data_IF_674586386203
#
_entry.id   IF_674586386203
#
_cell.length_a   1.000
_cell.length_b   1.000
_cell.length_c   1.000
_cell.angle_alpha   90.00
_cell.angle_beta   90.00
_cell.angle_gamma   90.00
#
_symmetry.space_group_name_H-M   'P 1'
#
loop_
_entity.id
_entity.type
_entity.pdbx_description
1 polymer ?
#
# COMPACT_ATOMS: atom_id res chain seq x y z
N UNK A 1 -10.55 19.02 -27.01
CA UNK A 1 -9.90 17.50 -27.08
C UNK A 1 -9.85 16.92 -26.08
N UNK A 2 -10.87 15.73 -26.26
CA UNK A 2 -10.80 14.97 -24.55
C UNK A 2 -9.72 13.69 -24.78
N UNK A 3 -8.74 14.57 -23.94
CA UNK A 3 -7.44 13.42 -23.74
C UNK A 3 -8.03 12.32 -23.00
N UNK A 4 -8.13 10.79 -23.83
CA UNK A 4 -8.39 9.76 -23.04
C UNK A 4 -7.38 9.53 -22.13
N UNK A 5 -7.90 9.18 -20.54
CA UNK A 5 -7.17 9.03 -19.75
C UNK A 5 -6.49 7.40 -20.12
N UNK A 6 -5.64 7.22 -20.62
CA UNK A 6 -5.00 5.86 -20.72
C UNK A 6 -5.27 5.36 -19.85
N UNK A 7 -5.83 3.65 -20.33
CA UNK A 7 -6.52 3.04 -19.45
C UNK A 7 -5.62 2.62 -18.37
N UNK A 8 -5.72 2.45 -16.63
CA UNK A 8 -5.35 1.34 -15.47
C UNK A 8 -4.57 0.67 -15.80
N UNK A 9 -3.24 0.27 -15.82
CA UNK A 9 -1.95 -0.56 -16.07
C UNK A 9 -2.94 -1.79 -15.49
N UNK A 10 -3.25 -2.94 -16.19
CA UNK A 10 -3.32 -4.05 -16.44
C UNK A 10 -2.05 -4.89 -15.72
N UNK A 11 -2.48 -6.36 -15.49
CA UNK A 11 -1.73 -6.87 -14.49
C UNK A 11 -0.50 -7.85 -15.37
N UNK A 12 0.59 -8.29 -14.94
CA UNK A 12 1.69 -8.68 -15.32
C UNK A 12 1.66 -9.99 -14.91
N UNK A 13 2.33 -11.30 -15.15
CA UNK A 13 2.88 -12.96 -15.01
C UNK A 13 4.17 -12.66 -15.30
N UNK A 14 5.00 -13.38 -14.18
CA UNK A 14 6.35 -13.39 -14.73
C UNK A 14 7.08 -14.51 -14.94
N UNK A 15 8.08 -14.62 -15.80
CA UNK A 15 8.98 -16.06 -16.31
C UNK A 15 10.35 -14.49 -16.72
N UNK A 16 11.85 -15.18 -16.27
CA UNK A 16 12.73 -14.63 -17.03
C UNK A 16 12.88 -14.75 -18.65
N UNK A 17 13.20 -13.70 -19.22
CA UNK A 17 13.03 -13.50 -20.62
C UNK A 17 11.90 -13.38 -21.16
N UNK A 18 10.57 -13.12 -20.35
CA UNK A 18 9.56 -12.76 -20.87
C UNK A 18 8.72 -11.76 -21.08
N UNK A 19 8.06 -11.71 -22.27
CA UNK A 19 7.32 -10.29 -22.50
C UNK A 19 6.51 -9.68 -21.26
N UNK A 20 6.63 -10.42 -20.12
CA UNK A 20 6.13 -9.75 -18.89
C UNK A 20 7.11 -8.65 -18.51
N UNK A 21 8.38 -8.47 -18.22
CA UNK A 21 9.11 -7.98 -17.85
C UNK A 21 9.76 -7.04 -18.47
N UNK A 22 9.03 -7.07 -20.01
CA UNK A 22 9.27 -5.72 -20.64
C UNK A 22 8.17 -4.59 -20.10
N UNK A 23 6.83 -5.43 -20.05
CA UNK A 23 5.88 -5.22 -19.57
C UNK A 23 5.90 -4.28 -18.47
N UNK A 24 6.33 -4.63 -17.73
CA UNK A 24 6.63 -4.51 -16.11
C UNK A 24 7.57 -2.97 -16.25
N UNK A 25 8.63 -3.21 -16.75
CA UNK A 25 9.25 -1.90 -17.36
C UNK A 25 8.97 -0.86 -18.26
N UNK A 26 7.74 -1.08 -19.35
CA UNK A 26 6.90 -0.37 -19.93
C UNK A 26 5.77 0.54 -18.92
N UNK A 27 5.59 -0.21 -17.95
CA UNK A 27 4.62 0.43 -16.81
C UNK A 27 5.27 1.69 -16.07
N UNK A 28 6.45 1.17 -15.71
CA UNK A 28 6.86 1.80 -14.87
C UNK A 28 7.65 2.90 -15.55
N UNK A 29 7.63 2.89 -17.02
CA UNK A 29 8.17 3.81 -17.50
C UNK A 29 7.61 4.69 -17.86
N UNK A 30 6.38 4.22 -18.46
CA UNK A 30 4.71 5.14 -18.28
C UNK A 30 4.44 6.23 -17.89
N UNK A 31 4.72 5.44 -16.26
CA UNK A 31 3.94 6.06 -14.82
C UNK A 31 5.04 7.37 -14.98
N UNK A 32 6.42 7.43 -14.73
CA UNK A 32 6.99 8.06 -14.71
C UNK A 32 7.75 8.73 -15.77
N UNK A 33 7.40 8.38 -16.67
CA UNK A 33 7.25 9.84 -18.02
C UNK A 33 5.67 10.62 -17.95
N UNK A 34 5.30 10.50 -17.12
CA UNK A 34 3.51 10.89 -17.18
C UNK A 34 3.48 12.54 -17.34
N UNK A 35 3.23 13.46 -18.29
CA UNK A 35 3.31 14.52 -18.22
C UNK A 35 2.29 15.32 -16.60
N UNK A 36 1.41 14.91 -16.05
CA UNK A 36 1.31 15.26 -14.21
C UNK A 36 2.38 15.33 -13.38
N UNK A 37 3.28 13.90 -13.76
CA UNK A 37 4.65 14.10 -12.83
C UNK A 37 5.41 14.97 -13.19
N UNK A 38 5.79 15.40 -14.52
CA UNK A 38 6.55 16.87 -15.02
C UNK A 38 5.84 17.66 -14.62
N UNK A 39 4.67 18.34 -14.93
CA UNK A 39 3.84 19.28 -13.97
C UNK A 39 4.34 19.78 -12.77
N UNK A 40 3.84 18.20 -11.86
CA UNK A 40 4.24 18.33 -10.77
C UNK A 40 5.74 18.92 -10.10
N UNK A 41 6.67 18.08 -10.77
CA UNK A 41 8.03 18.55 -10.58
C UNK A 41 8.10 19.97 -11.19
N UNK A 42 7.95 20.56 -11.98
CA UNK A 42 8.03 22.17 -12.57
C UNK A 42 7.43 22.59 -11.38
N UNK A 43 6.11 22.58 -10.99
CA UNK A 43 5.42 23.60 -9.81
C UNK A 43 6.10 23.46 -8.44
N UNK A 44 6.80 22.68 -8.41
CA UNK A 44 7.90 22.55 -7.20
C UNK A 44 8.77 22.88 -7.32
N UNK A 45 9.38 23.54 -8.36
CA UNK A 45 10.67 24.10 -8.50
C UNK A 45 11.49 23.19 -9.30
N UNK A 46 11.56 21.95 -9.53
CA UNK A 46 11.93 20.90 -9.96
C UNK A 46 12.65 20.95 -11.25
N UNK A 47 13.45 20.56 -12.50
CA UNK A 47 13.43 20.13 -13.68
C UNK A 47 13.22 18.65 -14.06
N UNK A 48 12.39 18.49 -14.90
CA UNK A 48 11.70 17.26 -15.10
C UNK A 48 13.07 16.86 -15.82
N UNK A 49 14.12 15.30 -16.03
CA UNK A 49 15.11 14.58 -16.51
C UNK A 49 14.15 14.58 -17.88
N UNK A 50 15.67 15.27 -18.32
CA UNK A 50 15.34 14.89 -19.94
C UNK A 50 16.33 13.78 -20.27
N UNK A 51 15.99 12.76 -20.64
CA UNK A 51 16.65 11.61 -20.58
C UNK A 51 15.92 10.23 -21.07
N UNK A 52 15.95 9.51 -22.24
CA UNK A 52 15.51 8.40 -22.12
C UNK A 52 15.60 6.88 -21.38
N UNK A 53 16.85 7.56 -20.73
CA UNK A 53 17.35 6.16 -19.53
C UNK A 53 16.67 6.61 -18.83
N UNK A 54 15.55 5.37 -18.13
CA UNK A 54 14.71 5.10 -17.15
C UNK A 54 15.10 4.98 -15.73
N UNK A 55 16.00 4.12 -15.90
CA UNK A 55 17.37 4.59 -14.05
C UNK A 55 17.01 5.73 -14.02
N UNK A 56 18.25 6.40 -14.64
CA UNK A 56 18.75 7.81 -14.55
C UNK A 56 17.41 9.00 -14.33
N UNK A 57 16.30 8.36 -14.67
CA UNK A 57 15.37 9.53 -15.00
C UNK A 57 14.65 8.86 -13.04
N UNK A 58 14.42 8.10 -13.13
CA UNK A 58 14.36 7.23 -11.21
C UNK A 58 14.70 7.98 -10.52
N UNK A 59 16.19 7.56 -10.89
CA UNK A 59 17.15 8.37 -9.64
C UNK A 59 17.19 10.14 -9.50
N UNK A 60 17.13 10.34 -10.69
CA UNK A 60 16.67 12.14 -10.68
C UNK A 60 15.50 12.48 -9.96
N UNK A 61 14.63 11.93 -10.04
CA UNK A 61 13.08 11.88 -9.67
C UNK A 61 12.94 11.71 -7.66
N UNK A 62 13.52 10.46 -7.73
CA UNK A 62 13.49 10.19 -6.27
C UNK A 62 14.27 11.07 -5.51
N UNK A 63 15.35 11.57 -6.39
CA UNK A 63 16.10 12.71 -5.17
C UNK A 63 15.20 13.72 -5.52
N UNK A 64 15.07 14.44 -6.42
CA UNK A 64 13.83 15.86 -6.48
C UNK A 64 12.65 15.49 -5.46
N UNK A 65 12.08 14.06 -5.18
CA UNK A 65 11.26 14.09 -4.60
C UNK A 65 11.26 14.09 -2.94
N UNK A 66 12.29 14.39 -2.22
CA UNK A 66 12.75 14.55 -1.16
C UNK A 66 12.15 15.86 -0.70
N UNK A 67 11.56 17.21 -1.74
CA UNK A 67 10.71 18.38 -1.47
C UNK A 67 9.75 17.88 -1.07
N UNK A 68 8.87 16.41 -1.22
CA UNK A 68 7.67 16.04 -0.80
C UNK A 68 7.81 15.24 0.15
N UNK A 69 9.23 15.26 0.75
CA UNK A 69 9.25 14.34 2.07
C UNK A 69 8.75 14.45 3.32
N UNK A 70 6.98 15.20 3.65
CA UNK A 70 6.39 15.55 4.15
C UNK A 70 6.12 14.69 5.86
N UNK A 71 6.60 14.02 5.31
CA UNK A 71 6.42 12.91 6.94
C UNK A 71 8.10 12.66 7.54
N UNK A 72 9.19 13.52 7.15
CA UNK A 72 10.45 13.95 7.34
C UNK A 72 9.98 15.00 8.13
N UNK A 73 9.60 15.85 7.44
CA UNK A 73 9.13 17.46 8.41
C UNK A 73 7.96 17.73 9.21
N UNK A 74 7.13 17.09 9.29
CA UNK A 74 5.93 16.41 10.50
C UNK A 74 6.73 15.87 11.49
N UNK A 75 7.87 15.04 11.00
CA UNK A 75 8.50 14.62 12.60
C UNK A 75 9.76 15.50 12.98
N UNK A 76 10.47 16.18 12.17
CA UNK A 76 11.60 17.46 12.77
C UNK A 76 10.57 18.05 13.11
N UNK A 77 9.53 19.26 13.25
CA UNK A 77 8.69 19.51 13.46
C UNK A 77 8.42 19.35 15.26
N UNK A 78 8.08 18.12 15.17
CA UNK A 78 7.53 17.78 16.78
C UNK A 78 8.83 17.09 17.46
N UNK A 79 9.80 16.79 16.78
CA UNK A 79 11.15 16.41 17.89
C UNK A 79 11.24 17.84 18.31
N UNK A 80 11.30 18.94 17.28
CA UNK A 80 11.74 20.21 18.23
C UNK A 80 11.00 20.92 19.16
N UNK A 81 9.24 20.15 19.21
CA UNK A 81 8.48 20.66 20.41
C UNK A 81 8.84 19.63 21.53
N UNK A 82 9.87 18.72 21.71
CA UNK A 82 9.75 18.01 22.57
C UNK A 82 8.94 16.65 22.76
N UNK A 83 7.93 16.24 21.85
CA UNK A 83 7.37 15.38 21.48
C UNK A 83 7.97 14.13 21.28
N UNK A 84 8.00 12.75 21.76
CA UNK A 84 8.44 11.80 21.49
C UNK A 84 7.80 11.11 20.46
N UNK A 85 8.39 11.16 19.32
CA UNK A 85 8.20 10.55 17.66
C UNK A 85 8.26 9.39 18.04
N UNK A 86 6.89 9.12 18.45
CA UNK A 86 6.60 7.58 18.47
C UNK A 86 6.42 6.73 17.03
N UNK A 87 7.39 6.74 16.02
CA UNK A 87 7.96 6.26 14.96
C UNK A 87 6.04 4.98 14.28
N UNK A 88 5.66 5.25 13.51
CA UNK A 88 5.71 4.20 12.71
C UNK A 88 6.38 4.53 11.20
N UNK A 89 7.45 3.80 11.81
CA UNK A 89 7.86 3.86 10.24
C UNK A 89 10.12 3.65 10.97
N UNK A 90 10.77 2.80 9.49
CA UNK A 90 11.73 3.10 9.74
C UNK A 90 12.79 3.91 9.59
N UNK A 91 11.92 5.25 8.90
CA UNK A 91 11.99 6.64 8.83
C UNK A 91 11.30 7.46 9.23
N UNK A 92 9.90 7.43 10.13
CA UNK A 92 9.25 8.21 10.95
C UNK A 92 8.13 8.97 10.18
N UNK A 93 7.26 9.30 11.18
CA UNK A 93 6.09 9.89 10.32
C UNK A 93 4.70 9.32 10.28
N UNK A 94 3.73 9.56 10.93
CA UNK A 94 2.28 8.88 10.50
C UNK A 94 1.39 9.71 9.26
N UNK A 95 1.44 9.28 8.38
CA UNK A 95 0.62 9.76 7.24
C UNK A 95 -0.57 10.98 7.57
N UNK A 96 -1.22 10.15 8.37
CA UNK A 96 -2.66 11.17 8.56
C UNK A 96 -2.21 12.49 9.42
N UNK A 97 -0.60 12.50 10.33
CA UNK A 97 -0.16 13.66 10.75
C UNK A 97 0.29 15.25 9.41
N UNK A 98 0.41 14.07 8.53
CA UNK A 98 1.19 15.30 7.42
C UNK A 98 0.36 16.90 7.55
N UNK A 99 0.77 17.76 7.89
CA UNK A 99 0.35 18.82 7.79
C UNK A 99 -0.25 19.35 6.62
N UNK A 100 -1.33 20.22 6.71
CA UNK A 100 -1.85 21.03 5.04
C UNK A 100 -0.73 21.61 4.64
N UNK A 101 -0.39 22.04 3.35
CA UNK A 101 0.29 22.88 2.57
C UNK A 101 -0.30 23.93 2.77
N UNK A 102 0.46 25.36 2.98
CA UNK A 102 -0.13 26.68 2.88
C UNK A 102 0.57 27.24 1.50
N UNK A 103 -0.90 27.11 0.58
CA UNK A 103 -0.53 27.28 -0.89
C UNK A 103 -2.11 27.90 -1.36
N UNK A 104 -2.03 28.52 -2.12
CA UNK A 104 -3.11 29.33 -2.80
C UNK A 104 -4.14 28.02 -2.93
N UNK A 105 -5.44 28.00 -3.23
CA UNK A 105 -6.58 27.58 -3.20
C UNK A 105 -6.28 26.71 -4.63
N UNK A 106 -6.15 27.56 -5.97
CA UNK A 106 -5.97 27.38 -7.15
C UNK A 106 -4.40 26.07 -7.33
N UNK A 107 -3.66 26.46 -6.90
CA UNK A 107 -2.11 25.67 -6.58
C UNK A 107 -2.36 24.21 -5.80
N UNK A 108 -3.53 23.72 -4.42
CA UNK A 108 -3.69 22.88 -4.59
C UNK A 108 -4.75 21.99 -5.37
N UNK A 109 -6.21 22.79 -6.11
CA UNK A 109 -6.67 22.33 -6.52
C UNK A 109 -5.94 21.22 -8.06
N UNK A 110 -4.94 22.43 -8.30
CA UNK A 110 -3.85 21.80 -9.32
C UNK A 110 -3.13 20.85 -8.78
N UNK A 111 -2.82 20.37 -7.93
CA UNK A 111 -2.39 19.46 -6.88
C UNK A 111 -3.00 18.32 -7.00
N UNK A 112 -4.71 18.04 -6.59
CA UNK A 112 -5.70 17.09 -6.78
C UNK A 112 -5.46 17.02 -8.29
N UNK A 113 -5.71 17.47 -9.00
CA UNK A 113 -5.79 17.14 -10.22
C UNK A 113 -5.15 16.29 -11.05
N UNK A 114 -3.29 16.83 -10.89
CA UNK A 114 -2.71 16.18 -11.54
C UNK A 114 -2.40 14.90 -10.41
N UNK A 115 -2.79 14.67 -9.45
CA UNK A 115 -2.70 13.36 -9.01
C UNK A 115 -3.65 12.53 -8.75
N UNK A 116 -4.57 13.00 -9.67
CA UNK A 116 -5.58 12.03 -10.58
C UNK A 116 -5.69 11.76 -11.88
N UNK A 117 -4.76 12.45 -12.04
CA UNK A 117 -4.21 11.94 -13.56
C UNK A 117 -3.30 10.22 -13.71
N UNK A 118 -2.31 10.66 -12.16
CA UNK A 118 -1.54 9.94 -11.69
C UNK A 118 -2.20 8.62 -11.25
N UNK A 119 -3.43 8.42 -11.00
CA UNK A 119 -4.29 7.50 -10.70
C UNK A 119 -4.41 7.49 -8.81
N UNK A 120 -4.20 8.34 -8.20
CA UNK A 120 -3.90 8.45 -6.58
C UNK A 120 -5.76 9.08 -6.08
N UNK A 121 -6.58 9.27 -6.91
CA UNK A 121 -7.56 9.88 -6.27
C UNK A 121 -9.25 9.16 -6.43
N UNK A 122 -9.13 8.70 -7.73
CA UNK A 122 -10.76 7.84 -8.18
C UNK A 122 -10.59 6.22 -7.60
N UNK A 123 -11.67 6.38 -7.40
CA UNK A 123 -12.14 4.68 -6.79
C UNK A 123 -11.23 3.91 -8.11
N UNK A 124 -10.67 2.84 -8.09
CA UNK A 124 -10.49 1.60 -9.09
C UNK A 124 -11.24 0.65 -9.01
N UNK A 125 -11.65 0.05 -10.19
CA UNK A 125 -12.64 -1.42 -10.20
C UNK A 125 -11.68 -2.47 -10.70
N UNK A 126 -11.76 -3.73 -10.42
CA UNK A 126 -11.15 -4.66 -10.90
C UNK A 126 -11.43 -5.26 -12.50
N UNK A 127 -10.48 -5.28 -13.43
CA UNK A 127 -10.72 -6.08 -14.32
C UNK A 127 -10.83 -7.52 -14.31
N UNK A 128 -10.67 -7.91 -13.42
CA UNK A 128 -10.26 -9.84 -13.00
C UNK A 128 -11.91 -10.03 -12.54
N UNK A 129 -12.38 -11.10 -12.67
CA UNK A 129 -13.69 -11.64 -12.17
C UNK A 129 -13.55 -12.79 -11.66
N UNK A 130 -12.00 -13.56 -11.79
CA UNK A 130 -11.89 -14.63 -11.10
C UNK A 130 -10.28 -14.31 -10.00
N UNK A 131 -10.08 -14.87 -8.80
CA UNK A 131 -8.94 -14.20 -8.51
C UNK A 131 -8.82 -15.48 -6.90
N UNK A 132 -7.65 -16.09 -6.93
CA UNK A 132 -7.15 -17.42 -6.29
C UNK A 132 -7.18 -16.72 -4.36
N UNK A 133 -6.46 -15.23 -4.67
CA UNK A 133 -6.38 -14.69 -3.23
C UNK A 133 -7.05 -13.20 -3.41
N UNK A 134 -7.54 -12.72 -2.16
CA UNK A 134 -8.19 -11.30 -2.35
C UNK A 134 -7.14 -11.02 -0.89
N UNK A 135 -6.06 -9.77 -1.60
CA UNK A 135 -4.97 -9.67 -0.34
C UNK A 135 -5.78 -8.08 0.37
N UNK A 136 -6.20 -8.03 1.63
CA UNK A 136 -6.51 -6.91 2.40
C UNK A 136 -5.34 -6.80 2.99
N UNK A 137 -4.64 -5.23 3.12
CA UNK A 137 -3.73 -4.63 3.50
C UNK A 137 -3.99 -4.18 5.01
N UNK A 138 -3.45 -4.02 6.44
CA UNK A 138 -3.47 -3.64 7.14
C UNK A 138 -2.84 -2.17 7.07
N UNK A 139 -3.25 -1.37 7.64
CA UNK A 139 -2.99 0.29 8.00
C UNK A 139 -3.55 0.92 9.47
N UNK A 140 -3.45 2.25 9.38
CA UNK A 140 -3.81 3.21 10.48
C UNK A 140 -5.66 3.23 10.62
N UNK A 141 -5.90 3.84 11.34
CA UNK A 141 -7.25 4.60 11.49
C UNK A 141 -8.45 3.87 10.89
N UNK A 142 -9.05 4.69 10.38
CA UNK A 142 -10.89 4.25 9.60
C UNK A 142 -10.34 3.12 8.90
N UNK A 143 -9.28 3.21 7.85
CA UNK A 143 -8.35 2.82 6.74
C UNK A 143 -8.67 1.04 6.58
N UNK A 144 -8.18 0.36 8.00
CA UNK A 144 -8.61 -0.76 7.78
C UNK A 144 -10.25 -1.09 7.49
N UNK A 145 -11.14 -0.48 8.16
CA UNK A 145 -12.35 -0.73 8.12
C UNK A 145 -12.98 -0.85 6.66
N UNK A 146 -12.45 0.39 6.14
CA UNK A 146 -13.34 0.63 4.78
C UNK A 146 -12.24 -0.10 3.74
N UNK A 147 -11.10 -0.61 4.13
CA UNK A 147 -10.22 -1.92 3.25
C UNK A 147 -11.10 -2.68 2.77
N UNK A 148 -11.54 -3.31 4.41
CA UNK A 148 -12.03 -4.62 4.72
C UNK A 148 -13.58 -4.71 3.86
N UNK A 149 -14.27 -3.67 4.07
CA UNK A 149 -15.62 -3.70 3.71
C UNK A 149 -15.86 -3.59 1.87
N UNK A 150 -14.63 -2.72 1.60
CA UNK A 150 -14.29 -2.78 0.08
C UNK A 150 -13.95 -4.02 -0.66
N UNK A 151 -13.19 -4.81 0.25
CA UNK A 151 -12.64 -6.09 -0.36
C UNK A 151 -14.19 -7.16 -0.32
N UNK A 152 -14.83 -7.26 0.28
CA UNK A 152 -16.20 -7.97 0.26
C UNK A 152 -17.35 -7.09 -0.74
N UNK A 153 -17.40 -5.41 -1.17
CA UNK A 153 -18.14 -5.32 -2.08
C UNK A 153 -17.72 -5.64 -3.58
N UNK A 154 -16.03 -5.84 -3.40
CA UNK A 154 -15.22 -6.41 -4.55
C UNK A 154 -15.54 -7.71 -4.89
N UNK A 155 -15.59 -8.52 -3.24
CA UNK A 155 -15.68 -10.54 -3.93
C UNK A 155 -16.90 -10.67 -4.52
N UNK A 156 -18.44 -9.59 -4.00
CA UNK A 156 -19.79 -10.00 -4.26
C UNK A 156 -19.16 -10.50 -5.95
N UNK A 157 -20.59 -11.07 -6.89
CA UNK A 157 -20.19 -11.53 -8.10
C UNK A 157 -18.85 -12.11 -8.49
N UNK A 158 -17.89 -11.90 -8.10
CA UNK A 158 -16.47 -12.66 -8.71
C UNK A 158 -16.65 -14.08 -8.09
N UNK A 159 -15.33 -15.30 -8.67
CA UNK A 159 -15.00 -15.75 -8.08
C UNK A 159 -13.36 -15.97 -7.15
N UNK A 160 -13.55 -16.25 -6.01
CA UNK A 160 -12.43 -15.63 -4.98
C UNK A 160 -12.49 -16.97 -4.17
N UNK A 161 -11.46 -17.41 -4.26
CA UNK A 161 -10.81 -19.19 -3.48
C UNK A 161 -10.45 -18.63 -2.09
N UNK A 162 -9.59 -17.50 -1.56
CA UNK A 162 -9.39 -17.25 -0.09
C UNK A 162 -9.08 -15.75 0.00
N UNK A 163 -9.94 -14.98 0.92
CA UNK A 163 -9.57 -13.93 1.42
C UNK A 163 -8.19 -13.69 2.67
N UNK A 164 -7.38 -12.79 2.58
CA UNK A 164 -6.32 -12.90 3.44
C UNK A 164 -6.71 -10.86 3.76
N UNK A 165 -6.34 -10.97 5.10
CA UNK A 165 -6.51 -9.86 5.92
C UNK A 165 -5.00 -9.65 6.36
N UNK A 166 -4.21 -9.43 6.33
CA UNK A 166 -2.86 -8.83 7.05
C UNK A 166 -2.38 -7.70 7.51
N UNK A 167 -2.32 -7.64 8.37
CA UNK A 167 -1.46 -6.53 9.50
C UNK A 167 0.25 -6.50 9.82
N UNK A 168 0.89 -5.62 9.92
CA UNK A 168 2.03 -5.48 10.00
C UNK A 168 1.60 -5.78 12.48
N UNK A 169 2.60 -6.41 12.40
CA UNK A 169 2.98 -6.62 14.17
C UNK A 169 3.16 -5.40 14.47
N UNK A 170 2.75 -4.25 14.77
CA UNK A 170 3.03 -2.55 15.48
C UNK A 170 1.76 -2.62 16.66
N UNK A 171 2.60 -1.68 18.03
CA UNK A 171 1.23 -1.02 18.33
C UNK A 171 0.55 0.22 17.86
N UNK A 172 -0.80 0.62 18.14
CA UNK A 172 -1.31 1.67 17.47
C UNK A 172 -0.60 2.92 18.58
N UNK A 173 -0.91 3.96 17.71
CA UNK A 173 -0.28 4.92 17.87
C UNK A 173 -1.37 5.98 18.92
N UNK A 174 -1.02 6.65 19.95
CA UNK A 174 -2.13 7.56 20.19
C UNK A 174 -3.15 8.71 19.44
N UNK A 175 -2.15 8.90 18.33
CA UNK A 175 -2.92 10.10 16.90
C UNK A 175 -4.38 8.87 16.12
N UNK A 176 -4.17 7.83 16.69
CA UNK A 176 -5.30 6.44 16.01
C UNK A 176 -6.56 6.81 17.24
N UNK A 177 -6.71 7.14 18.40
CA UNK A 177 -7.47 6.56 19.57
C UNK A 177 -9.05 7.04 19.49
N UNK A 178 -8.97 8.19 18.06
CA UNK A 178 -10.57 8.17 17.74
C UNK A 178 -10.66 7.24 17.12
N UNK A 179 -10.17 6.82 15.99
CA UNK A 179 -10.67 5.92 15.17
C UNK A 179 -10.91 4.49 15.27
N UNK A 180 -9.83 4.17 16.60
CA UNK A 180 -9.97 2.99 17.28
C UNK A 180 -11.54 3.14 18.68
N UNK A 181 -11.75 4.26 18.98
CA UNK A 181 -12.41 4.43 19.67
C UNK A 181 -14.14 4.28 18.90
N UNK A 182 -14.07 4.14 17.55
CA UNK A 182 -14.91 3.71 16.66
C UNK A 182 -15.25 2.55 16.30
N UNK A 183 -14.15 1.75 15.65
CA UNK A 183 -14.03 1.08 14.87
C UNK A 183 -13.63 -0.51 15.66
N UNK A 184 -12.76 -0.29 16.80
CA UNK A 184 -12.15 -1.28 17.65
C UNK A 184 -11.64 -0.97 18.76
N UNK A 185 -13.23 -0.28 19.62
CA UNK A 185 -12.68 -0.31 21.60
C UNK A 185 -11.84 -0.87 21.94
N UNK A 186 -10.72 -0.23 22.44
CA UNK A 186 -9.71 -1.33 23.17
C UNK A 186 -8.85 -1.95 22.48
N UNK A 187 -8.83 -1.90 21.22
CA UNK A 187 -7.82 -2.29 20.21
C UNK A 187 -6.17 -2.08 20.83
N UNK A 188 -5.23 -2.41 20.67
CA UNK A 188 -3.93 -2.12 21.09
C UNK A 188 -2.63 -2.20 20.14
N UNK A 189 -3.22 -3.12 19.20
CA UNK A 189 -2.35 -3.39 17.81
C UNK A 189 -3.23 -3.13 16.36
N UNK A 190 -2.50 -2.85 15.37
CA UNK A 190 -2.95 -3.08 13.87
C UNK A 190 -3.74 -3.95 13.51
N UNK A 191 -3.13 -5.10 14.30
CA UNK A 191 -3.83 -6.70 13.76
C UNK A 191 -5.58 -6.58 14.82
N UNK A 192 -5.61 -5.98 15.96
CA UNK A 192 -6.75 -6.11 16.80
C UNK A 192 -7.57 -5.48 15.91
N UNK A 193 -7.10 -3.68 15.25
CA UNK A 193 -7.96 -3.22 14.38
C UNK A 193 -8.50 -3.51 13.05
N UNK A 194 -7.56 -4.60 12.73
CA UNK A 194 -7.91 -5.11 11.20
C UNK A 194 -9.05 -6.33 11.28
N UNK A 195 -8.50 -7.15 12.73
CA UNK A 195 -9.73 -8.17 13.32
C UNK A 195 -11.20 -7.75 13.64
N UNK A 196 -10.97 -6.28 13.83
CA UNK A 196 -12.34 -5.63 14.28
C UNK A 196 -12.83 -5.57 12.93
N UNK A 197 -12.13 -4.93 11.33
CA UNK A 197 -12.72 -4.71 10.14
C UNK A 197 -13.26 -6.01 9.73
N UNK A 198 -12.49 -7.03 10.17
CA UNK A 198 -13.00 -8.65 9.49
C UNK A 198 -14.35 -8.94 10.35
N UNK A 199 -14.10 -9.11 11.63
CA UNK A 199 -15.64 -8.92 12.33
C UNK A 199 -16.53 -8.19 11.52
N UNK A 200 -16.83 -6.92 11.65
CA UNK A 200 -17.44 -5.95 10.88
C UNK A 200 -17.92 -6.41 9.14
N UNK A 201 -17.05 -6.54 8.65
CA UNK A 201 -17.22 -6.89 7.01
C UNK A 201 -17.83 -8.00 6.95
N UNK A 202 -16.62 -9.21 7.34
CA UNK A 202 -17.37 -10.42 6.99
C UNK A 202 -17.98 -11.50 7.97
N UNK A 203 -18.56 -10.85 9.25
CA UNK A 203 -19.31 -11.26 10.09
C UNK A 203 -18.78 -12.74 10.98
N UNK A 204 -17.30 -12.41 11.28
CA UNK A 204 -16.15 -13.63 12.30
C UNK A 204 -16.17 -13.31 12.83
N UNK A 205 -16.57 -14.43 13.74
CA UNK A 205 -15.77 -14.62 15.30
C UNK A 205 -14.55 -14.43 15.53
N UNK A 206 -14.40 -13.22 15.61
CA UNK A 206 -12.80 -12.92 15.71
C UNK A 206 -12.48 -12.86 17.16
N UNK A 207 -13.49 -13.13 18.34
CA UNK A 207 -12.53 -13.09 19.50
C UNK A 207 -11.81 -14.16 20.27
N UNK A 208 -11.62 -15.29 19.81
CA UNK A 208 -10.51 -16.41 19.70
C UNK A 208 -9.35 -15.75 19.66
N UNK A 209 -8.78 -14.98 18.07
CA UNK A 209 -7.78 -14.75 17.72
C UNK A 209 -7.33 -13.48 18.06
N UNK A 210 -8.26 -12.75 19.00
CA UNK A 210 -7.84 -11.33 19.52
C UNK A 210 -7.69 -11.47 21.03
N UNK A 211 -7.92 -13.23 21.48
CA UNK A 211 -7.83 -13.45 22.69
C UNK A 211 -6.13 -13.82 23.20
N UNK A 212 -6.22 -14.65 21.82
CA UNK A 212 -4.59 -15.30 21.02
C UNK A 212 -3.51 -14.19 21.45
N UNK A 213 -3.78 -13.54 20.55
CA UNK A 213 -2.68 -11.90 20.48
C UNK A 213 -2.77 -10.94 22.19
N UNK A 214 -3.88 -10.92 22.84
CA UNK A 214 -3.75 -10.47 24.00
C UNK A 214 -2.68 -10.99 25.23
N UNK A 215 -2.98 -12.55 24.82
CA UNK A 215 -2.49 -13.07 25.83
C UNK A 215 -0.99 -14.04 25.75
N UNK A 216 -0.01 -13.10 25.04
CA UNK A 216 1.28 -13.53 24.85
C UNK A 216 2.13 -12.26 25.29
N UNK A 217 3.68 -12.45 24.98
CA UNK A 217 4.06 -11.67 25.57
C UNK A 217 4.17 -10.61 24.02
N UNK A 218 4.38 -9.07 24.95
CA UNK A 218 3.65 -8.42 24.27
C UNK A 218 5.09 -7.80 23.54
N UNK A 219 5.62 -8.55 22.06
CA UNK A 219 6.37 -8.21 21.40
C UNK A 219 6.85 -7.44 20.00
N UNK A 220 6.60 -6.35 19.93
CA UNK A 220 6.16 -5.67 18.59
C UNK A 220 7.03 -5.68 17.89
N UNK A 221 6.54 -5.88 16.61
CA UNK A 221 7.61 -5.79 15.10
C UNK A 221 8.02 -7.20 15.25
N UNK A 222 8.25 -7.96 16.29
CA UNK A 222 8.65 -9.73 16.15
C UNK A 222 7.38 -10.83 16.15
N UNK A 223 6.19 -10.68 16.59
CA UNK A 223 4.78 -11.69 16.65
C UNK A 223 4.59 -11.75 15.55
N UNK A 224 4.38 -12.79 15.09
CA UNK A 224 3.60 -13.46 13.73
C UNK A 224 2.51 -14.26 14.07
N UNK A 225 1.41 -14.29 13.54
CA UNK A 225 -0.03 -15.25 13.71
C UNK A 225 -0.38 -15.15 12.29
N UNK A 226 -0.93 -16.61 12.00
CA UNK A 226 -1.88 -16.87 11.09
C UNK A 226 -3.24 -17.60 11.44
N UNK A 227 -4.68 -17.35 11.33
CA UNK A 227 -5.63 -17.44 12.33
C UNK A 227 -6.67 -17.71 11.26
N UNK A 228 -7.03 -18.96 11.12
CA UNK A 228 -7.82 -19.38 9.41
C UNK A 228 -9.08 -19.66 10.17
N UNK A 229 -10.59 -19.06 8.94
CA UNK A 229 -11.72 -19.32 9.40
C UNK A 229 -12.03 -20.38 8.18
N UNK A 230 -12.61 -21.35 8.31
CA UNK A 230 -13.35 -22.47 7.32
C UNK A 230 -14.69 -20.99 6.62
N UNK A 231 -14.96 -21.85 5.27
CA UNK A 231 -15.85 -21.26 4.24
C UNK A 231 -16.74 -20.86 4.59
N UNK A 232 -17.48 -22.34 5.65
CA UNK A 232 -19.05 -22.08 6.44
C UNK A 232 -18.77 -20.92 7.55
N UNK A 233 -18.13 -20.37 8.25
CA UNK A 233 -17.89 -19.61 8.87
C UNK A 233 -18.29 -17.94 8.25
N UNK A 234 -19.02 -17.92 7.39
CA UNK A 234 -19.19 -16.25 6.57
C UNK A 234 -20.08 -16.68 5.76
N UNK A 235 -21.21 -15.53 4.87
CA UNK A 235 -21.70 -15.61 4.16
C UNK A 235 -21.29 -15.67 2.75
N UNK A 236 -20.42 -15.35 2.29
CA UNK A 236 -19.36 -15.40 1.01
C UNK A 236 -18.98 -16.84 0.73
N UNK A 237 -19.00 -17.83 1.86
CA UNK A 237 -18.95 -19.37 1.76
C UNK A 237 -17.44 -19.61 1.10
N UNK A 238 -16.65 -18.60 1.51
CA UNK A 238 -14.97 -18.64 1.31
C UNK A 238 -14.32 -18.35 2.48
N UNK A 239 -12.82 -19.52 2.49
CA UNK A 239 -12.05 -19.06 3.61
C UNK A 239 -11.65 -18.05 3.98
N UNK A 240 -11.42 -17.44 4.90
CA UNK A 240 -10.70 -16.07 5.44
C UNK A 240 -9.43 -16.30 6.62
N UNK A 241 -8.30 -15.73 6.12
CA UNK A 241 -7.05 -15.81 6.69
C UNK A 241 -7.11 -14.52 7.71
N UNK A 242 -6.97 -14.46 9.06
CA UNK A 242 -6.24 -12.86 9.48
C UNK A 242 -4.77 -13.94 9.65
N UNK A 243 -3.53 -12.50 9.62
CA UNK A 243 -2.37 -12.51 9.11
C UNK A 243 -1.97 -11.44 10.16
N UNK A 244 -0.70 -11.46 11.11
CA UNK A 244 -0.08 -10.92 11.66
C UNK A 244 1.25 -10.85 11.19
N UNK A 245 2.34 -10.24 10.39
CA UNK A 245 3.43 -9.91 9.76
C UNK A 245 4.45 -9.17 10.57
N UNK A 246 5.25 -9.98 10.90
CA UNK A 246 6.58 -9.67 11.54
C UNK A 246 7.45 -8.59 10.67
N UNK A 247 8.29 -7.59 10.90
CA UNK A 247 9.23 -7.49 10.45
C UNK A 247 10.43 -7.83 9.48
N UNK A 248 11.25 -8.18 8.92
CA UNK A 248 12.25 -8.35 8.79
C UNK A 248 13.52 -7.70 9.63
N UNK A 249 13.95 -6.77 10.32
CA UNK A 249 14.13 -6.08 10.77
C UNK A 249 13.82 -5.85 12.02
N UNK A 250 13.23 -6.28 13.00
CA UNK A 250 12.28 -5.80 14.83
C UNK A 250 12.76 -4.88 15.11
N UNK A 251 14.15 -4.91 15.31
CA UNK A 251 15.34 -3.70 16.28
C UNK A 251 15.04 -2.67 15.64
N UNK A 252 15.13 -2.61 14.51
CA UNK A 252 15.16 -1.11 13.32
C UNK A 252 13.81 -1.06 13.42
N UNK A 253 12.90 -1.46 13.25
CA UNK A 253 10.89 -0.73 12.38
C UNK A 253 10.10 -2.08 12.21
N UNK A 254 9.15 -1.45 11.95
CA UNK A 254 8.03 -2.56 12.05
C UNK A 254 7.86 -2.67 10.64
N UNK A 255 7.47 -3.97 10.21
CA UNK A 255 6.96 -4.14 8.70
C UNK A 255 6.30 -3.35 7.90
N UNK A 256 6.88 -3.41 6.64
CA UNK A 256 6.21 -2.46 5.67
C UNK A 256 5.00 -3.20 5.13
N UNK A 257 4.69 -2.51 3.91
CA UNK A 257 3.79 -3.12 2.73
C UNK A 257 4.16 -4.37 2.41
N UNK A 258 5.53 -3.64 1.60
CA UNK A 258 6.25 -5.25 1.02
C UNK A 258 6.73 -6.22 1.93
N UNK A 259 6.84 -5.84 3.49
CA UNK A 259 7.40 -7.02 3.91
C UNK A 259 6.30 -7.64 4.53
N UNK A 260 4.85 -7.27 4.51
CA UNK A 260 3.53 -8.09 4.64
C UNK A 260 3.00 -8.89 3.77
N UNK A 261 3.24 -8.35 2.47
CA UNK A 261 3.27 -9.15 1.01
C UNK A 261 3.86 -10.43 0.93
N UNK A 262 5.36 -10.00 0.84
CA UNK A 262 6.31 -10.99 1.10
C UNK A 262 5.92 -12.52 2.02
N UNK A 263 5.61 -11.81 3.36
CA UNK A 263 5.33 -12.89 4.39
C UNK A 263 4.22 -13.17 4.33
N UNK A 264 3.09 -12.77 3.46
CA UNK A 264 1.91 -13.54 3.32
C UNK A 264 1.83 -14.61 1.66
N UNK A 265 2.55 -14.03 1.25
CA UNK A 265 2.98 -15.00 -0.42
C UNK A 265 3.87 -16.40 0.41
N UNK A 266 4.53 -16.04 0.92
CA UNK A 266 5.25 -17.29 1.26
C UNK A 266 4.60 -18.09 2.21
N UNK A 267 3.90 -17.68 3.51
CA UNK A 267 3.38 -17.76 4.62
C UNK A 267 2.02 -19.12 4.01
N UNK A 268 1.49 -18.52 2.92
CA UNK A 268 0.29 -19.26 2.39
C UNK A 268 0.31 -19.65 1.25
N UNK A 269 1.60 -19.91 0.63
CA UNK A 269 2.24 -20.42 -0.09
C UNK A 269 1.28 -20.10 -1.38
N UNK A 270 1.26 -19.03 -1.89
CA UNK A 270 0.63 -18.61 -2.75
C UNK A 270 1.16 -18.57 -4.32
N UNK A 271 2.64 -19.53 -4.44
CA UNK A 271 2.59 -19.60 -5.71
C UNK A 271 1.92 -19.99 -7.15
N UNK A 272 2.67 -19.32 -7.98
CA UNK A 272 2.15 -19.08 -9.79
C UNK A 272 0.29 -18.91 -9.54
N UNK A 273 -0.03 -17.94 -8.33
CA UNK A 273 -1.95 -17.61 -8.38
C UNK A 273 -1.79 -16.45 -8.99
N UNK A 274 -3.52 -15.81 -8.78
CA UNK A 274 -3.87 -15.02 -9.16
C UNK A 274 -4.31 -13.83 -7.57
N UNK A 275 -4.05 -12.47 -7.63
CA UNK A 275 -4.44 -11.81 -6.25
C UNK A 275 -4.99 -10.67 -7.00
N UNK A 276 -5.57 -10.30 -5.82
CA UNK A 276 -6.78 -8.94 -5.85
C UNK A 276 -6.26 -8.22 -4.55
N UNK A 277 -4.94 -7.22 -5.01
CA UNK A 277 -4.69 -6.59 -3.82
C UNK A 277 -5.48 -5.06 -3.65
N UNK A 278 -6.24 -5.29 -2.56
CA UNK A 278 -7.40 -4.56 -1.83
C UNK A 278 -6.76 -3.54 -0.91
N UNK A 279 -6.73 -1.69 -1.50
CA UNK A 279 -6.58 -0.84 -0.76
C UNK A 279 -7.22 0.43 -0.88
N UNK A 280 -6.96 1.40 -0.65
CA UNK A 280 -7.15 2.53 -0.88
C UNK A 280 -6.51 3.65 -1.93
N UNK A 281 -7.34 4.41 -2.72
CA UNK A 281 -6.81 4.69 -3.96
C UNK A 281 -5.44 5.29 -4.04
N UNK A 282 -5.12 6.37 -3.08
CA UNK A 282 -3.90 6.73 -3.18
C UNK A 282 -2.56 6.22 -2.50
N UNK A 283 -2.65 4.90 -2.47
CA UNK A 283 -1.83 4.15 -1.92
C UNK A 283 -1.33 3.23 -3.37
N UNK A 284 -2.74 3.11 -4.18
CA UNK A 284 -2.54 2.08 -5.62
C UNK A 284 -1.50 2.06 -6.30
N UNK A 285 -0.70 3.26 -6.84
CA UNK A 285 0.30 3.41 -7.68
C UNK A 285 1.74 2.58 -7.08
N UNK A 286 1.87 3.01 -5.44
CA UNK A 286 3.03 2.54 -4.96
C UNK A 286 2.72 1.26 -4.67
N UNK A 287 1.79 0.73 -4.40
CA UNK A 287 1.51 -0.75 -3.65
C UNK A 287 1.39 -1.50 -4.79
N UNK A 288 0.70 -1.12 -6.23
CA UNK A 288 1.29 -2.12 -7.18
C UNK A 288 2.81 -2.01 -7.48
N UNK A 289 3.55 -1.29 -7.25
CA UNK A 289 5.12 -1.63 -7.81
C UNK A 289 5.38 -1.98 -6.95
N UNK A 290 5.51 -2.07 -5.37
CA UNK A 290 6.09 -3.01 -4.41
C UNK A 290 5.19 -4.39 -4.37
N UNK A 291 4.11 -5.01 -5.07
CA UNK A 291 3.18 -6.17 -5.42
C UNK A 291 4.03 -7.15 -6.35
N UNK A 292 4.60 -5.98 -7.42
CA UNK A 292 4.84 -6.34 -8.89
C UNK A 292 6.60 -6.78 -8.28
N UNK A 293 6.87 -5.86 -7.47
CA UNK A 293 8.27 -6.56 -6.79
C UNK A 293 8.69 -7.66 -5.59
N UNK A 294 7.38 -7.81 -5.11
CA UNK A 294 7.71 -8.77 -3.90
C UNK A 294 6.75 -9.68 -4.31
N UNK A 295 5.46 -9.93 -4.79
CA UNK A 295 4.87 -11.04 -5.21
C UNK A 295 5.16 -11.35 -6.62
N UNK A 296 5.01 -10.64 -7.60
CA UNK A 296 4.41 -10.92 -8.93
C UNK A 296 6.52 -11.89 -9.65
N UNK A 297 7.55 -10.89 -9.35
CA UNK A 297 8.91 -11.26 -9.62
C UNK A 297 9.55 -12.12 -9.02
N UNK A 298 9.03 -12.95 -7.36
CA UNK A 298 9.34 -13.97 -6.74
C UNK A 298 8.54 -15.14 -6.64
N UNK A 299 7.50 -15.01 -6.74
CA UNK A 299 6.26 -16.24 -6.68
C UNK A 299 5.29 -16.55 -7.52
N UNK A 300 5.62 -15.73 -9.13
CA UNK A 300 4.52 -15.96 -9.46
C UNK A 300 3.58 -15.50 -9.85
N UNK A 301 3.00 -14.50 -9.09
CA UNK A 301 1.28 -14.22 -8.92
C UNK A 301 1.08 -13.11 -9.32
N UNK A 302 -0.05 -13.28 -10.36
CA UNK A 302 -0.63 -12.04 -11.49
C UNK A 302 -1.31 -11.10 -9.97
N UNK A 303 -1.01 -10.51 -9.87
CA UNK A 303 -0.91 -8.93 -9.46
C UNK A 303 -2.08 -8.23 -9.88
N UNK A 304 -3.44 -7.76 -9.44
CA UNK A 304 -4.41 -6.31 -9.98
C UNK A 304 -4.31 -5.73 -8.69
N UNK A 305 -4.26 -4.70 -8.53
CA UNK A 305 -4.32 -3.44 -7.56
C UNK A 305 -5.15 -2.64 -7.28
N UNK A 306 -6.67 -2.83 -6.56
CA UNK A 306 -7.06 -2.00 -6.55
C UNK A 306 -7.75 -1.19 -5.30
N UNK A 307 -8.14 0.42 -5.22
CA UNK A 307 -8.68 1.27 -4.45
C UNK A 307 -9.72 1.97 -4.31
N UNK A 308 -10.02 1.82 -3.09
CA UNK A 308 -11.18 2.58 -2.83
C UNK A 308 -11.16 4.37 -3.23
N UNK A 309 -12.07 4.84 -3.91
CA UNK A 309 -11.74 6.42 -3.49
C UNK A 309 -11.52 7.30 -2.54
N UNK A 310 -10.99 8.53 -2.69
CA UNK A 310 -10.75 9.37 -1.73
C UNK A 310 -11.75 9.96 -1.22
N UNK A 311 -12.97 10.24 -2.03
CA UNK A 311 -14.11 10.22 -1.22
C UNK A 311 -14.82 9.85 -0.05
N UNK A 312 -14.18 8.11 -0.15
CA UNK A 312 -14.67 7.38 1.15
C UNK A 312 -13.93 7.56 2.62
N UNK A 313 -13.02 8.87 2.49
CA UNK A 313 -12.68 9.49 3.62
C UNK A 313 -13.37 10.72 4.15
N UNK A 314 -14.21 11.06 3.18
CA UNK A 314 -15.30 11.96 3.31
C UNK A 314 -16.31 11.88 5.43
N UNK A 315 -16.36 12.83 5.89
CA UNK A 315 -17.08 12.83 6.96
C UNK A 315 -16.14 11.93 8.39
N UNK A 316 -15.22 11.02 8.06
CA UNK A 316 -14.30 10.37 9.06
C UNK A 316 -13.94 11.59 10.16
N UNK A 317 -13.10 12.23 9.74
CA UNK A 317 -12.34 13.41 10.32
C UNK A 317 -11.24 13.80 10.00
N UNK A 318 -10.52 15.08 9.90
CA UNK A 318 -9.40 15.86 9.88
C UNK A 318 -8.57 15.27 9.54
N UNK A 319 -8.14 14.33 10.46
CA UNK A 319 -6.94 13.41 10.03
C UNK A 319 -6.53 12.09 9.07
N UNK A 320 -8.01 11.83 8.79
CA UNK A 320 -8.36 11.03 7.57
C UNK A 320 -8.88 11.89 5.92
N UNK A 321 -8.50 13.42 5.92
CA UNK A 321 -8.71 13.85 4.85
C UNK A 321 -7.91 13.86 4.22
N UNK A 322 -7.50 13.50 2.47
CA UNK A 322 -7.14 13.05 1.89
C UNK A 322 -6.40 14.74 1.08
N UNK A 323 -5.56 15.39 1.58
CA UNK A 323 -5.05 16.64 1.09
C UNK A 323 -4.08 16.23 0.04
N UNK A 324 -3.41 18.16 -0.78
CA UNK A 324 -2.46 18.13 -1.56
C UNK A 324 -1.54 17.33 -0.76
N UNK A 325 -0.77 17.81 0.58
CA UNK A 325 0.59 16.87 1.02
C UNK A 325 0.52 16.11 0.78
N UNK A 326 -0.32 15.12 1.39
CA UNK A 326 -0.69 13.42 1.62
C UNK A 326 -0.37 12.85 0.13
N UNK A 327 -1.12 13.60 -0.86
CA UNK A 327 -1.39 13.06 -2.35
C UNK A 327 0.29 13.15 -2.58
N UNK A 328 1.05 14.32 -2.43
CA UNK A 328 2.04 14.32 -2.58
C UNK A 328 3.31 13.48 -2.23
N UNK A 329 3.24 12.63 -1.02
CA UNK A 329 3.90 12.08 -0.48
C UNK A 329 3.73 10.53 -1.29
N UNK A 330 2.34 10.02 -1.15
CA UNK A 330 2.70 9.04 -2.23
C UNK A 330 2.40 8.82 -3.63
N UNK A 331 2.92 10.48 -4.03
CA UNK A 331 3.74 10.42 -5.51
C UNK A 331 5.26 10.21 -5.29
N UNK A 332 5.60 10.45 -3.85
CA UNK A 332 6.94 10.68 -3.54
C UNK A 332 6.95 8.85 -3.57
N UNK A 333 6.23 7.69 -2.48
CA UNK A 333 6.28 6.54 -2.35
C UNK A 333 6.19 6.14 -3.64
N UNK A 334 5.30 6.39 -4.51
CA UNK A 334 5.40 5.51 -6.53
C UNK A 334 6.91 5.74 -6.87
N UNK A 335 7.40 6.95 -6.53
CA UNK A 335 8.45 7.43 -7.29
C UNK A 335 9.56 5.98 -6.52
N UNK A 336 9.78 5.82 -5.39
CA UNK A 336 10.74 5.54 -4.34
C UNK A 336 10.50 3.65 -4.98
N UNK A 337 9.26 2.92 -5.01
CA UNK A 337 8.56 1.93 -5.16
C UNK A 337 9.00 1.52 -6.22
N UNK A 338 8.89 2.68 -7.90
CA UNK A 338 9.54 2.06 -8.98
C UNK A 338 10.80 2.09 -9.19
N UNK A 339 11.49 2.67 -8.37
CA UNK A 339 12.95 2.66 -8.49
C UNK A 339 13.74 1.26 -8.12
N UNK A 340 12.55 1.27 -6.59
CA UNK A 340 13.04 -0.15 -6.33
C UNK A 340 12.48 -1.28 -6.81
N UNK A 341 11.81 -1.65 -7.62
CA UNK A 341 11.27 -2.57 -8.57
C UNK A 341 12.26 -2.48 -9.84
N UNK A 342 12.35 -1.68 -10.10
CA UNK A 342 13.53 -1.47 -11.02
C UNK A 342 14.81 -1.98 -11.55
N UNK A 343 15.25 -1.77 -9.94
CA UNK A 343 16.55 -2.34 -8.83
C UNK A 343 16.96 -3.73 -8.97
N UNK A 344 15.53 -4.26 -8.94
CA UNK A 344 15.00 -5.81 -8.31
C UNK A 344 15.47 -6.49 -9.58
N UNK A 345 14.80 -6.08 -10.54
CA UNK A 345 14.64 -6.54 -11.91
C UNK A 345 15.79 -6.91 -12.46
N UNK A 346 16.69 -5.44 -12.13
CA UNK A 346 18.14 -5.42 -13.13
C UNK A 346 19.18 -6.67 -12.01
N UNK A 347 19.06 -6.32 -10.78
CA UNK A 347 19.90 -7.66 -10.38
C UNK A 347 19.45 -8.99 -10.55
N UNK A 348 18.03 -9.60 -10.87
CA UNK A 348 17.59 -10.74 -11.10
C UNK A 348 18.63 -11.04 -12.61
N UNK A 349 18.47 -10.28 -13.52
CA UNK A 349 18.99 -10.04 -14.71
C UNK A 349 20.46 -10.53 -14.88
N UNK A 350 21.22 -9.63 -13.94
CA UNK A 350 22.70 -9.79 -13.90
C UNK A 350 22.80 -11.47 -13.02
N UNK A 351 22.37 -11.56 -12.14
CA UNK A 351 22.23 -12.93 -11.61
C UNK A 351 22.26 -14.20 -12.72
N UNK A 352 21.43 -13.68 -13.91
CA UNK A 352 20.83 -14.85 -14.70
C UNK A 352 22.12 -15.01 -15.67
N UNK A 353 22.61 -14.06 -15.74
CA UNK A 353 23.70 -13.30 -16.63
C UNK A 353 25.25 -13.81 -16.37
N UNK A 354 25.58 -13.84 -14.82
CA UNK A 354 27.04 -14.23 -14.40
C UNK A 354 27.53 -15.87 -15.13
N UNK A 355 28.26 -15.85 -15.60
CA UNK A 355 29.06 -17.08 -15.97
C UNK A 355 29.13 -18.14 -15.03
N UNK A 356 29.72 -17.72 -13.51
CA UNK A 356 30.13 -18.84 -12.77
C UNK A 356 28.96 -20.09 -12.03
N UNK A 357 27.81 -20.03 -12.68
CA UNK A 357 26.84 -21.26 -12.56
C UNK A 357 27.06 -22.06 -13.76
#
# INVERSE_FOLDING_TARGET
>A
MVTVARRPVCPVTLTPGDPALASVRDLVDAWSAHDALAELVTMFGGAFPQTDHLEARLASLDKFSTAWDYRARARAARALHGEPVRCQDSGGGARWLIPRLDLPAKKRDAIVGLAQQLGLTLESTPQGTTFDHVLVIGTGRHSNLIRARWARELAKGRQVGHIVLAAASRRLLPSEDDAVAVCAPGARTEFELLAAAARDAFGLDVHPAVRYVRQRDDNPHRDSMVWRFAADTNDLGVPITLLEAPSPEPDSSRATSADTFTFTAHTLGMQDSTCLLVTGQPFVPYQNFDALRTLALPFGIQVETVGFGIDRYDGLGELDQQHPAKLLQEVRSTIRAARALLERIEAGERMATDPRR
#
